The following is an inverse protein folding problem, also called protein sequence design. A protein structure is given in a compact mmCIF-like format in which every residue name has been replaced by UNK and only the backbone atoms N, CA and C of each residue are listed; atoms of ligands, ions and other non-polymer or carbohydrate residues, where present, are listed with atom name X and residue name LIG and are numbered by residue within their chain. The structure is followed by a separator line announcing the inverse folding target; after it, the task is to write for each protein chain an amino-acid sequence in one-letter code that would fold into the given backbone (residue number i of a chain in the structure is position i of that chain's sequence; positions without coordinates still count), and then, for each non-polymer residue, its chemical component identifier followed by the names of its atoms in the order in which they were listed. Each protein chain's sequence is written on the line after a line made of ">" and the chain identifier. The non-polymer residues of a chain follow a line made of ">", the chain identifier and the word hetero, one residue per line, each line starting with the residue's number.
data_IF_885248550486
#
_entry.id   IF_885248550486
#
_cell.length_a   1.000
_cell.length_b   1.000
_cell.length_c   1.000
_cell.angle_alpha   90.00
_cell.angle_beta   90.00
_cell.angle_gamma   90.00
#
_symmetry.space_group_name_H-M   'P 1'
#
loop_
_entity.id
_entity.type
_entity.pdbx_description
1 polymer ?
#
# COMPACT_ATOMS: atom_id res chain seq x y z
N UNK A 1 9.40 4.62 -31.61
CA UNK A 1 9.26 5.46 -30.13
C UNK A 1 7.77 5.66 -30.83
N UNK A 2 6.68 4.84 -30.01
CA UNK A 2 5.19 5.48 -29.93
C UNK A 2 5.18 6.07 -29.01
N UNK A 3 4.38 7.81 -29.39
CA UNK A 3 4.08 8.49 -28.35
C UNK A 3 2.87 7.84 -27.36
N UNK A 4 3.32 7.89 -25.79
CA UNK A 4 2.62 7.76 -25.20
C UNK A 4 1.46 8.27 -25.09
N UNK A 5 0.27 8.83 -25.87
CA UNK A 5 -0.41 10.22 -25.19
C UNK A 5 -0.64 9.61 -24.29
N UNK A 6 -1.27 10.53 -23.37
CA UNK A 6 -1.53 10.64 -21.27
C UNK A 6 -2.83 9.81 -22.09
N UNK A 7 -3.09 8.63 -20.93
CA UNK A 7 -4.59 7.96 -20.78
C UNK A 7 -5.46 9.01 -20.82
N UNK A 8 -6.69 8.52 -21.41
CA UNK A 8 -8.44 9.10 -21.59
C UNK A 8 -8.65 9.91 -20.01
N UNK A 9 -8.18 9.34 -19.35
CA UNK A 9 -8.56 9.49 -17.53
C UNK A 9 -7.38 10.17 -16.87
N UNK A 10 -5.95 10.54 -17.27
CA UNK A 10 -4.98 11.11 -16.77
C UNK A 10 -5.38 13.01 -17.57
N UNK A 11 -6.36 12.42 -18.70
CA UNK A 11 -6.85 14.31 -18.95
C UNK A 11 -7.58 14.70 -18.61
N UNK A 12 -8.40 13.41 -18.44
CA UNK A 12 -10.06 13.94 -17.46
C UNK A 12 -9.42 14.84 -15.88
N UNK A 13 -8.47 14.00 -14.89
CA UNK A 13 -8.10 14.20 -14.18
C UNK A 13 -7.39 15.93 -14.16
N UNK A 14 -6.33 16.19 -15.22
CA UNK A 14 -5.71 17.41 -15.56
C UNK A 14 -7.06 18.28 -15.63
N UNK A 15 -8.05 18.44 -16.64
CA UNK A 15 -8.95 18.97 -16.81
C UNK A 15 -10.08 19.50 -15.57
N UNK A 16 -10.26 18.78 -14.52
CA UNK A 16 -10.73 18.75 -13.75
C UNK A 16 -9.76 19.62 -12.55
N UNK A 17 -8.81 19.64 -12.32
CA UNK A 17 -7.53 20.10 -11.32
C UNK A 17 -7.78 21.41 -12.02
N UNK A 18 -7.78 21.78 -13.27
CA UNK A 18 -7.50 23.08 -14.26
C UNK A 18 -8.95 24.10 -13.64
N UNK A 19 -9.84 23.08 -13.74
CA UNK A 19 -11.03 23.94 -13.46
C UNK A 19 -11.28 24.56 -11.97
N UNK A 20 -10.58 23.39 -10.89
CA UNK A 20 -10.46 23.90 -9.50
C UNK A 20 -9.92 25.13 -9.51
N UNK A 21 -8.42 25.35 -10.24
CA UNK A 21 -7.37 26.43 -10.50
C UNK A 21 -8.20 27.84 -10.90
N UNK A 22 -9.29 27.74 -11.48
CA UNK A 22 -9.99 28.85 -12.09
C UNK A 22 -11.01 29.21 -10.95
N UNK A 23 -11.42 28.61 -10.28
CA UNK A 23 -12.61 28.86 -9.53
C UNK A 23 -13.68 28.42 -10.38
N UNK A 24 -13.96 27.36 -10.93
CA UNK A 24 -14.78 27.17 -11.60
C UNK A 24 -16.17 26.51 -10.91
N UNK A 25 -15.01 25.77 -9.65
CA UNK A 25 -15.97 24.96 -8.88
C UNK A 25 -16.61 25.33 -7.80
N UNK A 26 -16.63 26.62 -7.57
CA UNK A 26 -17.68 27.22 -6.47
C UNK A 26 -16.47 26.76 -5.34
N UNK A 27 -17.53 27.34 -4.14
CA UNK A 27 -17.00 26.94 -2.88
C UNK A 27 -16.89 25.21 -2.27
N UNK A 28 -17.53 24.55 -3.05
CA UNK A 28 -17.43 23.31 -2.82
C UNK A 28 -16.94 22.33 -4.17
N UNK A 29 -15.99 21.69 -3.97
CA UNK A 29 -15.09 20.57 -5.00
C UNK A 29 -16.00 19.46 -4.73
N UNK A 30 -16.40 19.12 -6.32
CA UNK A 30 -17.43 17.56 -6.54
C UNK A 30 -16.08 16.69 -6.97
N UNK A 31 -15.29 15.84 -6.33
CA UNK A 31 -14.36 14.61 -6.80
C UNK A 31 -15.13 13.69 -7.88
N UNK A 32 -14.53 13.97 -8.88
CA UNK A 32 -14.30 13.09 -10.03
C UNK A 32 -14.81 11.51 -9.48
N UNK A 33 -15.82 11.04 -10.70
CA UNK A 33 -16.48 9.75 -10.93
C UNK A 33 -15.30 8.74 -10.30
N UNK A 34 -13.72 8.91 -10.85
CA UNK A 34 -12.87 8.35 -11.20
C UNK A 34 -12.25 8.28 -9.55
N UNK A 35 -12.41 9.18 -8.53
CA UNK A 35 -12.40 8.80 -7.10
C UNK A 35 -12.95 7.98 -6.74
N UNK A 36 -14.41 7.49 -6.52
CA UNK A 36 -15.30 6.71 -6.36
C UNK A 36 -15.09 5.08 -7.23
N UNK A 37 -13.92 4.41 -6.72
CA UNK A 37 -13.84 3.19 -7.57
C UNK A 37 -15.26 2.01 -6.96
N UNK A 38 -15.74 1.83 -8.36
CA UNK A 38 -17.19 0.96 -8.14
C UNK A 38 -17.18 -0.36 -7.34
N UNK A 39 -15.55 -0.92 -7.14
CA UNK A 39 -14.93 -1.72 -6.00
C UNK A 39 -14.70 -1.02 -4.70
N UNK A 40 -15.57 -1.86 -3.67
CA UNK A 40 -15.23 -0.98 -2.18
C UNK A 40 -13.39 -1.38 -1.61
N UNK A 41 -12.87 -2.37 -2.06
CA UNK A 41 -11.37 -3.01 -1.90
C UNK A 41 -10.94 -2.37 -3.32
N UNK A 42 -9.41 -1.84 -2.77
CA UNK A 42 -8.43 -2.26 -3.36
C UNK A 42 -7.62 -3.26 -4.12
N UNK A 43 -8.00 -4.43 -3.29
CA UNK A 43 -7.92 -6.03 -3.67
C UNK A 43 -8.45 -6.30 -4.76
N UNK A 44 -9.92 -5.63 -4.67
CA UNK A 44 -10.84 -6.71 -5.48
C UNK A 44 -10.96 -5.98 -6.53
N UNK A 45 -10.54 -4.16 -6.96
CA UNK A 45 -9.91 -3.52 -8.34
C UNK A 45 -8.89 -4.11 -8.78
N UNK A 46 -7.93 -5.12 -8.27
CA UNK A 46 -6.49 -5.13 -8.81
C UNK A 46 -6.87 -6.85 -8.95
N UNK A 47 -7.39 -7.37 -8.18
CA UNK A 47 -7.46 -8.95 -8.86
C UNK A 47 -8.56 -9.41 -8.70
N UNK A 48 -9.46 -8.61 -9.25
CA UNK A 48 -11.38 -9.61 -9.18
C UNK A 48 -10.99 -10.06 -10.25
N UNK A 49 -10.19 -10.24 -11.36
CA UNK A 49 -9.79 -10.72 -12.25
C UNK A 49 -9.56 -12.39 -12.45
N UNK A 50 -8.94 -12.40 -10.82
CA UNK A 50 -7.85 -13.54 -10.71
C UNK A 50 -8.86 -14.28 -9.62
N UNK A 51 -8.14 -15.68 -9.76
CA UNK A 51 -8.60 -16.75 -8.69
C UNK A 51 -7.55 -16.61 -7.69
N UNK A 52 -7.21 -15.67 -6.50
CA UNK A 52 -6.24 -15.95 -5.85
C UNK A 52 -5.92 -17.52 -4.75
N UNK A 53 -6.97 -18.21 -4.67
CA UNK A 53 -6.71 -19.09 -4.42
C UNK A 53 -6.04 -20.31 -5.23
N UNK A 54 -5.52 -20.60 -6.23
CA UNK A 54 -5.16 -21.22 -7.66
C UNK A 54 -4.39 -20.16 -8.17
N UNK A 55 -4.28 -19.37 -7.91
CA UNK A 55 -2.96 -18.46 -8.58
C UNK A 55 -1.95 -18.74 -8.88
N UNK A 56 -1.07 -18.30 -10.53
CA UNK A 56 0.52 -19.06 -10.72
C UNK A 56 1.16 -17.69 -10.25
N UNK A 57 2.35 -17.79 -9.60
CA UNK A 57 3.29 -16.37 -9.48
C UNK A 57 3.34 -15.51 -10.55
N UNK A 58 3.12 -15.94 -11.45
CA UNK A 58 3.12 -15.16 -13.13
C UNK A 58 2.36 -14.40 -13.00
N UNK A 59 0.62 -14.41 -12.71
CA UNK A 59 -0.58 -13.78 -13.04
C UNK A 59 -0.52 -12.88 -12.09
N UNK A 60 0.42 -12.25 -10.86
CA UNK A 60 0.59 -11.37 -10.16
C UNK A 60 1.96 -10.18 -10.58
N UNK A 61 2.58 -11.07 -11.55
CA UNK A 61 3.75 -10.13 -12.25
C UNK A 61 2.80 -8.61 -12.92
N UNK A 62 3.80 -7.16 -12.57
CA UNK A 62 3.44 -6.44 -13.08
C UNK A 62 2.10 -5.66 -12.08
N UNK A 63 1.28 -6.50 -11.21
CA UNK A 63 -0.12 -5.81 -10.24
C UNK A 63 1.22 -5.36 -8.84
N UNK A 64 0.54 -4.14 -8.44
CA UNK A 64 1.35 -3.30 -6.77
C UNK A 64 -0.01 -2.45 -6.30
N UNK A 65 -0.28 -2.79 -5.07
CA UNK A 65 -1.09 -1.65 -4.89
C UNK A 65 -0.69 -0.60 -3.90
N UNK A 66 -0.63 0.47 -4.22
CA UNK A 66 0.40 1.60 -3.17
C UNK A 66 -0.67 1.98 -1.89
N UNK A 67 -0.07 2.26 -1.25
CA UNK A 67 -0.69 2.65 0.21
C UNK A 67 -0.04 3.76 1.01
N UNK A 68 -0.71 4.91 1.60
CA UNK A 68 -0.48 5.68 2.28
C UNK A 68 0.85 5.77 3.42
N UNK A 69 0.36 4.64 4.08
CA UNK A 69 1.08 4.17 5.39
C UNK A 69 1.56 2.82 5.22
N UNK A 70 2.63 2.60 6.04
CA UNK A 70 3.09 0.86 6.12
C UNK A 70 2.03 0.20 6.55
N UNK A 71 1.35 1.10 8.09
CA UNK A 71 0.19 -0.21 8.14
C UNK A 71 -0.51 -0.65 7.36
N UNK A 72 -1.62 0.76 6.45
CA UNK A 72 -2.17 -0.16 5.37
C UNK A 72 -1.64 -0.69 4.17
N UNK A 73 -0.30 -0.52 4.16
CA UNK A 73 0.08 -2.06 3.24
C UNK A 73 0.27 -3.19 3.84
N UNK A 74 1.05 -3.39 5.08
CA UNK A 74 1.19 -4.33 5.63
C UNK A 74 -0.80 -4.95 5.90
N UNK A 75 -1.39 -4.10 6.28
CA UNK A 75 -2.86 -4.67 6.71
C UNK A 75 -3.52 -5.64 5.06
N UNK A 76 -3.30 -4.82 4.20
CA UNK A 76 -3.53 -5.23 2.25
C UNK A 76 -2.37 -6.45 2.01
N UNK A 77 -1.01 -6.75 2.31
CA UNK A 77 -0.65 -7.43 1.74
C UNK A 77 -0.97 -9.11 2.70
N UNK A 78 -1.32 -8.60 4.28
CA UNK A 78 -1.64 -9.42 4.82
C UNK A 78 -3.44 -10.34 4.26
N UNK A 79 -3.71 -9.36 4.41
CA UNK A 79 -5.46 -9.94 3.35
C UNK A 79 -4.82 -10.23 1.92
N UNK A 80 -4.07 -10.71 1.09
CA UNK A 80 -3.98 -10.87 0.22
C UNK A 80 -3.31 -12.06 0.51
N UNK A 81 -2.17 -12.41 1.10
CA UNK A 81 -1.54 -13.50 1.56
C UNK A 81 -2.31 -14.36 2.00
N UNK A 82 -3.07 -14.60 3.16
CA UNK A 82 -4.50 -15.17 3.46
C UNK A 82 -5.15 -16.00 2.25
N UNK A 83 -5.43 -15.37 1.35
CA UNK A 83 -6.18 -15.85 0.09
C UNK A 83 -4.88 -16.25 -1.29
N UNK A 84 -3.64 -16.73 -0.67
CA UNK A 84 -3.24 -17.19 -1.62
C UNK A 84 -2.64 -18.91 -1.30
N UNK A 85 -2.62 -19.63 -2.77
CA UNK A 85 -2.13 -21.10 -1.94
C UNK A 85 -0.44 -21.06 -1.50
N UNK A 86 -0.48 -21.77 -0.19
CA UNK A 86 0.37 -22.76 0.49
C UNK A 86 0.05 -22.40 1.97
N UNK A 87 1.40 -23.05 2.20
CA UNK A 87 1.75 -22.49 4.16
C UNK A 87 2.54 -20.92 4.12
N UNK A 88 1.84 -20.26 5.11
CA UNK A 88 2.40 -19.46 5.34
C UNK A 88 3.45 -19.38 6.54
N UNK A 89 4.46 -18.82 6.46
CA UNK A 89 5.48 -18.64 7.75
C UNK A 89 6.30 -17.17 8.38
N UNK A 90 6.00 -17.20 9.32
CA UNK A 90 6.24 -15.98 10.14
C UNK A 90 7.95 -16.06 10.53
N UNK A 91 8.49 -14.81 9.71
CA UNK A 91 9.93 -14.52 10.18
C UNK A 91 10.04 -13.61 11.13
N UNK A 92 10.82 -13.73 11.85
CA UNK A 92 11.12 -12.50 12.84
C UNK A 92 12.58 -12.07 12.65
N UNK A 93 12.57 -10.77 12.89
CA UNK A 93 13.73 -9.86 12.06
C UNK A 93 14.95 -10.34 13.62
N UNK A 94 16.28 -9.98 13.06
CA UNK A 94 17.13 -10.45 14.29
C UNK A 94 18.09 -9.10 14.45
N UNK A 95 17.20 -8.36 15.59
CA UNK A 95 17.80 -6.71 16.08
C UNK A 95 18.20 -6.78 17.16
N UNK A 96 19.34 -5.84 17.15
CA UNK A 96 20.29 -5.91 18.85
C UNK A 96 20.25 -4.43 18.83
N UNK A 97 19.95 -3.57 20.20
CA UNK A 97 20.59 -2.13 20.72
C UNK A 97 21.85 -1.87 20.93
N UNK A 98 22.53 -1.15 19.62
CA UNK A 98 23.50 -0.64 19.69
C UNK A 98 23.20 0.77 20.23
N UNK A 99 23.91 0.97 21.47
CA UNK A 99 23.82 2.20 22.27
C UNK A 99 25.49 2.18 23.36
N UNK A 100 25.90 4.06 23.14
CA UNK A 100 26.81 3.99 24.24
C UNK A 100 26.31 4.56 25.64
N UNK A 101 24.72 4.68 25.69
CA UNK A 101 24.30 4.48 26.83
C UNK A 101 23.89 3.72 27.95
N UNK A 102 24.20 3.00 28.47
CA UNK A 102 23.81 1.56 29.18
C UNK A 102 21.96 2.06 29.80
N UNK A 103 21.37 3.26 30.05
CA UNK A 103 20.16 3.33 30.42
C UNK A 103 19.50 3.31 29.36
N UNK A 104 19.57 3.46 28.12
CA UNK A 104 18.98 3.35 26.80
C UNK A 104 18.69 1.81 26.74
N UNK A 105 18.86 0.81 27.41
CA UNK A 105 18.78 -0.36 27.28
C UNK A 105 17.09 -0.79 28.27
N UNK A 106 17.48 0.16 29.67
CA UNK A 106 16.14 0.27 30.66
C UNK A 106 15.12 1.35 29.41
N UNK A 107 15.19 2.18 29.01
CA UNK A 107 14.63 3.02 28.93
C UNK A 107 13.55 2.85 26.95
N UNK A 108 14.16 1.81 26.34
CA UNK A 108 13.70 1.34 25.22
C UNK A 108 13.47 -0.11 25.24
N UNK A 109 12.70 -0.96 25.78
CA UNK A 109 12.70 -2.31 26.04
C UNK A 109 12.68 -2.76 24.81
N UNK A 110 12.72 -4.18 24.51
CA UNK A 110 12.83 -5.19 22.91
C UNK A 110 11.31 -4.52 22.61
N UNK A 111 10.50 -5.31 23.13
CA UNK A 111 9.18 -5.22 22.62
C UNK A 111 8.31 -3.87 22.52
N UNK A 112 8.91 -2.84 23.07
CA UNK A 112 9.04 -1.25 22.64
C UNK A 112 9.95 -1.43 20.69
N UNK A 113 10.57 -1.77 20.58
CA UNK A 113 11.12 -1.84 19.75
C UNK A 113 10.37 -2.40 18.50
N UNK A 114 10.39 -3.41 19.03
CA UNK A 114 9.71 -4.44 17.77
C UNK A 114 8.18 -4.34 17.66
N UNK A 115 7.71 -3.38 18.50
CA UNK A 115 6.32 -2.64 17.89
C UNK A 115 6.42 -1.53 16.97
N UNK A 116 7.49 -1.17 16.40
CA UNK A 116 8.19 -0.15 15.62
C UNK A 116 7.82 -0.81 13.84
N UNK A 117 7.21 0.46 13.53
CA UNK A 117 7.41 -0.10 11.74
C UNK A 117 8.19 1.01 11.04
N UNK A 118 9.29 1.34 11.46
CA UNK A 118 10.01 2.46 10.63
C UNK A 118 9.77 2.79 9.07
N UNK A 119 10.15 4.07 8.43
CA UNK A 119 9.85 3.98 7.14
C UNK A 119 10.92 3.16 6.30
N UNK A 120 10.61 2.60 5.23
CA UNK A 120 11.74 2.04 4.77
C UNK A 120 11.90 0.58 5.22
N UNK A 121 11.61 0.68 6.33
CA UNK A 121 11.93 -1.02 7.15
C UNK A 121 10.77 -2.12 7.24
N UNK A 122 10.93 -3.57 7.45
CA UNK A 122 9.75 -4.09 7.66
C UNK A 122 9.47 -4.09 8.81
N UNK A 123 8.08 -4.79 8.80
CA UNK A 123 7.95 -4.96 10.79
C UNK A 123 8.35 -5.79 11.38
N UNK A 124 8.76 -6.10 12.62
CA UNK A 124 9.63 -7.12 13.14
C UNK A 124 9.14 -8.19 12.76
N UNK A 125 7.76 -8.73 12.61
CA UNK A 125 7.32 -10.16 12.31
C UNK A 125 6.53 -9.60 10.60
N UNK A 126 7.40 -10.60 9.67
CA UNK A 126 7.01 -10.57 8.76
C UNK A 126 6.64 -11.79 8.36
N UNK A 127 5.28 -11.75 7.58
CA UNK A 127 4.27 -13.23 7.27
C UNK A 127 4.55 -13.64 5.93
#
# INVERSE_FOLDING_TARGET
>A
MKNLGALETERKFSNWLLEIGEGKSGDNIMLPDIFYPSEQTPVKQLYGDLNLSTIMPEELKGRAILAVTNDASININNHVLICLPGETFVYEAADDIVSDDPNDRLTFSEEFLNSLTPTGMPPYKLN
#
